data_IF_753376595056
#
_entry.id   IF_753376595056
#
_cell.length_a   1.000
_cell.length_b   1.000
_cell.length_c   1.000
_cell.angle_alpha   90.00
_cell.angle_beta   90.00
_cell.angle_gamma   90.00
#
_symmetry.space_group_name_H-M   'P 1'
#
loop_
_entity.id
_entity.type
_entity.pdbx_description
1 polymer ?
#
# COMPACT_ATOMS: atom_id res chain seq x y z
N UNK A 1 -9.26 11.78 15.53
CA UNK A 1 -8.38 12.34 14.53
C UNK A 1 -7.29 12.65 15.69
N UNK A 2 -7.12 13.60 16.49
CA UNK A 2 -5.59 14.13 17.17
C UNK A 2 -5.30 13.05 18.23
N UNK A 3 -5.92 12.62 18.94
CA UNK A 3 -5.47 11.56 20.13
C UNK A 3 -5.27 10.48 19.09
N UNK A 4 -5.86 9.83 18.12
CA UNK A 4 -5.33 8.57 17.89
C UNK A 4 -4.54 8.43 17.04
N UNK A 5 -4.19 9.66 16.55
CA UNK A 5 -2.86 10.36 15.66
C UNK A 5 -1.84 10.28 16.70
N UNK A 6 -1.74 10.29 17.61
CA UNK A 6 -0.39 10.10 18.57
C UNK A 6 0.46 8.38 18.51
N UNK A 7 1.75 8.90 18.30
CA UNK A 7 2.32 7.60 17.62
C UNK A 7 2.33 6.17 18.58
N UNK A 8 2.25 6.47 19.90
CA UNK A 8 1.82 5.34 21.24
C UNK A 8 0.66 4.56 20.73
N UNK A 9 -0.31 5.68 20.61
CA UNK A 9 -2.06 4.66 19.95
C UNK A 9 -1.83 4.28 18.51
N UNK A 10 -1.45 4.50 17.78
CA UNK A 10 -1.18 4.54 16.00
C UNK A 10 -0.70 2.69 16.72
N UNK A 11 0.54 2.99 16.83
CA UNK A 11 1.46 1.61 17.05
C UNK A 11 0.40 0.97 17.93
N UNK A 12 0.06 0.67 18.79
CA UNK A 12 -1.28 -0.27 19.54
C UNK A 12 -2.32 -0.65 18.77
N UNK A 13 -2.95 0.24 18.40
CA UNK A 13 -4.36 0.06 17.73
C UNK A 13 -4.13 0.29 16.36
N UNK A 14 -3.78 0.38 15.09
CA UNK A 14 -3.90 0.63 13.32
C UNK A 14 -5.35 0.92 13.39
N UNK A 15 -5.82 -0.07 13.52
CA UNK A 15 -6.98 0.30 12.88
C UNK A 15 -8.01 1.10 13.73
N UNK A 16 -8.49 1.66 14.57
CA UNK A 16 -8.92 2.52 15.57
C UNK A 16 -8.21 3.93 15.25
N UNK A 17 -7.08 3.90 14.68
CA UNK A 17 -6.35 4.95 14.14
C UNK A 17 -6.87 5.39 12.78
N UNK A 18 -6.36 4.33 11.82
CA UNK A 18 -7.21 4.44 10.80
C UNK A 18 -9.05 4.91 10.22
N UNK A 19 -10.25 4.25 11.01
CA UNK A 19 -11.01 4.39 10.94
C UNK A 19 -11.66 6.30 11.38
N UNK A 20 -11.11 6.39 12.81
CA UNK A 20 -10.89 7.83 13.32
C UNK A 20 -10.21 8.90 12.49
N UNK A 21 -9.44 8.66 11.90
CA UNK A 21 -8.58 9.37 10.75
C UNK A 21 -9.62 9.89 9.51
N UNK A 22 -10.41 8.83 9.04
CA UNK A 22 -11.19 9.00 8.19
C UNK A 22 -12.46 10.46 8.58
N UNK A 23 -12.69 10.62 10.03
CA UNK A 23 -13.29 11.89 10.09
C UNK A 23 -12.75 12.88 9.73
N UNK A 24 -11.69 13.35 9.11
CA UNK A 24 -10.81 14.02 8.30
C UNK A 24 -12.20 14.73 7.05
N UNK A 25 -12.84 13.92 6.31
CA UNK A 25 -13.79 13.90 5.36
C UNK A 25 -15.36 14.81 6.23
N UNK A 26 -15.57 14.35 7.22
CA UNK A 26 -17.06 15.08 7.37
C UNK A 26 -16.55 16.43 8.48
N UNK A 27 -15.24 16.39 8.78
CA UNK A 27 -14.43 17.65 9.60
C UNK A 27 -14.25 18.89 8.14
N UNK A 28 -13.25 18.14 6.88
CA UNK A 28 -13.30 19.54 6.32
C UNK A 28 -14.53 19.92 5.33
N UNK A 29 -15.43 18.68 5.26
CA UNK A 29 -17.18 19.45 4.66
C UNK A 29 -17.50 19.87 5.63
N UNK A 30 -17.91 20.12 7.29
CA UNK A 30 -17.77 21.09 7.99
C UNK A 30 -16.96 22.25 7.79
N UNK A 31 -16.07 22.43 7.47
CA UNK A 31 -14.96 23.26 7.67
C UNK A 31 -15.55 24.13 6.11
N UNK A 32 -15.54 23.95 4.52
CA UNK A 32 -16.15 24.21 3.91
C UNK A 32 -17.88 24.92 3.69
N UNK A 33 -18.43 24.47 4.90
CA UNK A 33 -19.87 25.44 4.81
C UNK A 33 -19.65 26.36 6.24
N UNK A 34 -18.70 26.05 7.37
CA UNK A 34 -18.54 27.25 8.51
C UNK A 34 -18.32 28.40 7.62
N UNK A 35 -17.59 28.14 7.19
CA UNK A 35 -17.04 29.71 6.37
C UNK A 35 -18.63 30.35 5.39
N UNK A 36 -19.04 29.88 5.30
CA UNK A 36 -20.64 30.58 4.77
C UNK A 36 -21.91 31.32 5.51
N UNK A 37 -21.46 31.35 6.60
CA UNK A 37 -22.72 31.66 7.54
C UNK A 37 -22.38 33.55 7.79
N UNK A 38 -22.06 33.89 7.25
CA UNK A 38 -22.19 35.68 7.52
C UNK A 38 -21.87 36.07 8.94
N UNK A 39 -20.93 35.45 9.65
CA UNK A 39 -20.67 35.42 10.86
C UNK A 39 -20.25 36.83 11.17
N UNK A 40 -18.97 37.47 10.91
CA UNK A 40 -17.93 38.21 10.28
C UNK A 40 -18.86 39.29 9.48
N UNK A 41 -19.39 40.28 9.83
CA UNK A 41 -20.08 41.62 9.13
C UNK A 41 -19.25 42.97 8.94
N UNK A 42 -19.59 43.37 8.23
CA UNK A 42 -19.02 44.87 7.97
C UNK A 42 -19.66 46.05 8.67
N UNK A 43 -20.82 46.06 9.06
CA UNK A 43 -21.80 46.88 9.78
C UNK A 43 -22.36 46.55 11.35
N UNK A 44 -22.19 47.56 12.14
CA UNK A 44 -22.71 47.18 13.51
C UNK A 44 -23.90 46.68 13.81
N UNK A 45 -25.18 47.10 12.43
CA UNK A 45 -26.39 47.10 12.72
C UNK A 45 -26.46 45.37 12.69
N UNK A 46 -27.87 44.81 12.61
CA UNK A 46 -27.96 43.72 12.71
C UNK A 46 -29.07 43.28 11.78
N UNK A 47 -28.58 42.76 10.88
CA UNK A 47 -29.73 42.35 9.58
C UNK A 47 -30.42 40.90 9.87
N UNK A 48 -31.73 41.01 9.10
CA UNK A 48 -32.44 39.94 9.26
C UNK A 48 -31.74 38.98 8.36
N UNK A 49 -32.05 37.62 8.60
CA UNK A 49 -31.61 36.90 7.49
C UNK A 49 -32.42 36.52 6.47
N UNK A 50 -33.53 37.19 6.44
CA UNK A 50 -34.92 37.57 5.86
C UNK A 50 -35.28 38.64 4.89
N UNK A 51 -33.86 39.57 4.99
CA UNK A 51 -33.99 41.07 4.39
C UNK A 51 -33.23 40.70 2.97
N UNK A 52 -33.07 39.72 2.10
CA UNK A 52 -32.56 39.56 1.46
C UNK A 52 -31.19 39.62 0.92
N UNK A 53 -31.24 40.84 -0.21
CA UNK A 53 -29.68 41.35 -0.75
C UNK A 53 -29.24 41.93 0.90
N UNK A 54 -30.00 42.79 1.45
CA UNK A 54 -29.41 43.49 2.18
C UNK A 54 -28.48 42.74 3.52
N UNK A 55 -28.71 41.28 3.55
CA UNK A 55 -28.02 40.48 4.31
C UNK A 55 -27.04 39.87 3.88
N UNK A 56 -27.06 39.42 2.67
CA UNK A 56 -26.00 39.18 1.69
C UNK A 56 -25.06 39.73 1.48
N UNK A 57 -24.96 41.62 0.82
CA UNK A 57 -24.22 42.05 0.78
C UNK A 57 -23.09 42.73 1.68
N UNK A 58 -23.61 42.65 3.05
CA UNK A 58 -22.76 43.34 4.40
C UNK A 58 -22.34 41.97 4.82
N UNK A 59 -21.96 40.79 4.37
CA UNK A 59 -21.04 39.81 4.73
C UNK A 59 -19.53 39.57 4.11
N UNK A 60 -18.85 40.00 5.14
CA UNK A 60 -17.47 39.69 4.87
C UNK A 60 -17.08 38.15 4.69
N UNK A 61 -17.35 37.61 3.49
CA UNK A 61 -17.12 36.02 3.37
C UNK A 61 -15.34 35.79 3.40
N UNK A 62 -15.37 35.09 3.76
CA UNK A 62 -14.36 34.33 4.23
C UNK A 62 -14.02 33.31 2.19
N UNK A 63 -13.13 33.71 1.44
CA UNK A 63 -13.17 32.93 0.45
C UNK A 63 -12.18 31.78 0.30
N UNK A 64 -12.12 31.32 1.65
CA UNK A 64 -11.35 30.07 1.96
C UNK A 64 -11.42 28.74 1.31
N UNK A 65 -13.03 28.89 1.24
CA UNK A 65 -13.52 27.43 0.00
C UNK A 65 -12.83 27.55 -1.03
N UNK A 66 -12.05 28.92 -1.96
CA UNK A 66 -11.90 28.53 -3.69
C UNK A 66 -10.34 27.92 -3.30
N UNK A 67 -9.84 28.08 -2.24
CA UNK A 67 -8.77 27.60 -2.18
C UNK A 67 -8.74 26.23 -1.75
N UNK A 68 -9.38 26.17 -0.89
CA UNK A 68 -10.06 24.86 -0.40
C UNK A 68 -10.72 23.70 -1.17
N UNK A 69 -11.38 24.03 -2.18
CA UNK A 69 -11.50 23.44 -3.13
C UNK A 69 -10.68 22.70 -4.05
N UNK A 70 -9.61 23.26 -4.44
CA UNK A 70 -8.39 23.44 -5.45
C UNK A 70 -7.69 22.07 -4.66
N UNK A 71 -7.35 22.05 -3.27
CA UNK A 71 -6.57 21.42 -2.28
C UNK A 71 -7.54 20.06 -2.54
N UNK A 72 -8.79 19.91 -2.50
CA UNK A 72 -9.53 18.54 -1.44
C UNK A 72 -9.60 18.12 -2.95
N UNK A 73 -10.02 19.22 -4.57
CA UNK A 73 -10.25 18.34 -5.79
C UNK A 73 -8.69 17.86 -6.15
N UNK A 74 -7.81 18.03 -5.84
CA UNK A 74 -6.18 18.06 -6.41
C UNK A 74 -6.27 16.40 -5.28
N UNK A 75 -6.36 16.30 -4.29
CA UNK A 75 -6.24 15.49 -3.59
C UNK A 75 -7.21 13.99 -3.78
N UNK A 76 -8.19 14.23 -4.03
CA UNK A 76 -9.83 13.20 -5.02
C UNK A 76 -9.35 12.82 -6.06
N UNK A 77 -8.43 13.96 -6.88
CA UNK A 77 -7.98 13.37 -8.58
C UNK A 77 -6.42 12.74 -7.80
N UNK A 78 -6.12 12.70 -7.00
CA UNK A 78 -5.04 11.88 -6.49
C UNK A 78 -5.11 10.34 -5.71
N UNK A 79 -6.30 10.58 -5.45
CA UNK A 79 -6.95 9.23 -4.85
C UNK A 79 -7.38 8.66 -5.88
N UNK A 80 -8.55 8.81 -6.71
CA UNK A 80 -8.69 8.53 -7.99
C UNK A 80 -7.71 8.08 -8.43
N UNK A 81 -6.89 7.83 -8.90
CA UNK A 81 -5.81 7.50 -9.86
C UNK A 81 -5.28 6.53 -9.31
N UNK A 82 -4.56 6.44 -7.95
CA UNK A 82 -3.93 5.86 -7.26
C UNK A 82 -5.26 4.38 -6.95
N UNK A 83 -6.35 4.63 -6.90
CA UNK A 83 -7.73 3.29 -7.15
C UNK A 83 -7.62 3.02 -8.27
N UNK A 84 -8.17 3.25 -9.16
CA UNK A 84 -7.64 3.21 -10.91
C UNK A 84 -6.30 2.24 -11.01
N UNK A 85 -5.32 2.54 -10.40
CA UNK A 85 -4.18 2.37 -10.85
C UNK A 85 -3.56 0.58 -10.29
N UNK A 86 -4.38 0.48 -8.43
CA UNK A 86 -4.15 -0.32 -8.22
C UNK A 86 -5.06 -1.78 -8.31
N UNK A 87 -6.45 -1.27 -9.16
CA UNK A 87 -7.33 -2.32 -9.68
C UNK A 87 -6.65 -2.81 -10.80
N UNK A 88 -5.71 -2.43 -11.59
CA UNK A 88 -5.03 -3.24 -12.86
C UNK A 88 -5.32 -4.61 -12.53
N UNK A 89 -5.17 -5.46 -13.67
CA UNK A 89 -4.91 -6.80 -13.43
C UNK A 89 -3.77 -7.05 -12.56
N UNK A 90 -3.61 -8.49 -11.54
CA UNK A 90 -2.44 -8.76 -11.29
C UNK A 90 -2.69 -9.88 -10.85
N UNK A 91 -1.91 -10.97 -11.56
CA UNK A 91 -2.18 -12.91 -11.02
C UNK A 91 -1.26 -12.99 -10.58
N UNK A 92 -1.49 -13.48 -9.29
CA UNK A 92 -0.42 -14.35 -8.24
C UNK A 92 -0.21 -16.24 -9.24
N UNK A 93 1.19 -16.21 -9.33
CA UNK A 93 2.08 -16.60 -10.15
C UNK A 93 2.43 -17.94 -8.96
N UNK A 94 2.92 -17.77 -7.76
CA UNK A 94 3.61 -18.80 -6.75
C UNK A 94 3.47 -18.03 -5.10
N UNK A 95 3.12 -19.29 -4.50
CA UNK A 95 3.02 -18.88 -3.37
C UNK A 95 4.04 -19.57 -2.55
N UNK A 96 5.19 -19.34 -1.79
CA UNK A 96 6.02 -20.34 -0.89
C UNK A 96 6.13 -19.88 0.41
N UNK A 97 5.68 -21.09 1.16
CA UNK A 97 5.72 -20.97 2.67
C UNK A 97 7.39 -21.31 3.36
N UNK A 98 8.11 -20.03 3.55
CA UNK A 98 9.32 -20.04 4.23
C UNK A 98 8.92 -20.35 5.71
N UNK A 99 10.28 -20.93 6.38
CA UNK A 99 10.29 -21.24 7.89
C UNK A 99 10.33 -20.11 8.73
N UNK A 100 9.38 -20.11 9.78
CA UNK A 100 9.11 -18.89 10.63
C UNK A 100 8.12 -18.18 10.28
N UNK A 101 6.95 -18.76 10.16
CA UNK A 101 5.72 -18.32 9.61
C UNK A 101 5.80 -17.23 8.67
N UNK A 102 6.88 -17.36 7.73
CA UNK A 102 6.29 -16.57 6.65
C UNK A 102 5.86 -16.58 4.84
N UNK A 103 5.82 -15.82 4.57
CA UNK A 103 4.79 -16.38 3.12
C UNK A 103 5.53 -15.37 2.25
N UNK A 104 6.43 -15.81 0.91
CA UNK A 104 6.61 -15.40 -0.20
C UNK A 104 5.65 -15.55 -1.38
N UNK A 105 4.73 -14.55 -1.26
CA UNK A 105 3.89 -14.24 -2.83
C UNK A 105 4.51 -13.63 -4.20
N UNK A 106 4.36 -14.34 -4.89
CA UNK A 106 5.05 -14.11 -6.00
C UNK A 106 3.72 -13.45 -7.23
N UNK A 107 3.52 -12.45 -7.70
CA UNK A 107 2.78 -12.34 -8.71
C UNK A 107 3.10 -11.48 -9.85
N UNK A 108 2.25 -11.77 -11.07
CA UNK A 108 2.50 -10.94 -12.11
C UNK A 108 1.99 -9.59 -12.62
N UNK A 109 2.69 -8.20 -12.65
CA UNK A 109 1.69 -6.96 -13.10
C UNK A 109 2.62 -6.20 -13.62
N UNK A 110 2.20 -6.75 -15.53
CA UNK A 110 2.54 -6.04 -16.59
C UNK A 110 2.86 -4.10 -16.25
N UNK A 111 2.24 -3.76 -15.94
CA UNK A 111 2.38 -2.07 -15.14
C UNK A 111 3.31 -1.59 -14.53
N UNK A 112 3.83 -2.48 -13.96
CA UNK A 112 4.59 -2.13 -12.61
C UNK A 112 5.93 -2.36 -12.51
N UNK A 113 6.61 -1.55 -12.66
CA UNK A 113 8.18 -0.92 -13.09
C UNK A 113 8.87 -0.64 -11.39
N UNK A 114 9.68 -1.07 -11.05
CA UNK A 114 10.27 -0.85 -9.98
C UNK A 114 11.31 -1.03 -10.11
N UNK A 115 12.26 -0.46 -8.82
CA UNK A 115 13.97 -0.65 -8.53
C UNK A 115 13.75 -1.33 -7.43
N UNK A 116 15.16 -2.01 -7.67
CA UNK A 116 15.51 -2.83 -6.28
C UNK A 116 15.21 -2.12 -4.92
N UNK A 117 14.56 -2.73 -3.75
CA UNK A 117 14.61 -1.86 -2.59
C UNK A 117 13.77 -0.98 -2.41
N UNK A 118 12.59 -1.15 -3.32
CA UNK A 118 11.30 0.20 -3.42
C UNK A 118 10.35 -0.92 -2.49
N UNK A 119 9.36 -0.31 -2.10
CA UNK A 119 8.59 -0.79 -1.04
C UNK A 119 6.71 -0.39 -2.25
N UNK A 120 5.99 -1.38 -1.56
CA UNK A 120 4.40 -1.42 -2.36
C UNK A 120 3.30 -1.68 -1.19
N UNK A 121 2.16 -1.22 -1.91
CA UNK A 121 0.86 -1.69 -0.99
C UNK A 121 0.30 -2.48 -1.68
N UNK A 122 -0.23 -3.56 -0.36
CA UNK A 122 -1.26 -4.80 -0.94
C UNK A 122 -2.39 -4.39 0.06
N UNK A 123 -3.39 -4.52 -1.20
CA UNK A 123 -4.35 -5.34 -0.69
C UNK A 123 -5.06 -6.51 -0.53
N UNK A 124 -6.11 -6.83 -0.49
CA UNK A 124 -7.02 -8.53 -0.48
C UNK A 124 -8.10 -8.23 -0.12
N UNK A 125 -8.75 -7.73 -1.24
CA UNK A 125 -10.28 -7.95 -0.90
C UNK A 125 -11.41 -8.47 -0.18
N UNK A 126 -10.78 -10.28 -0.68
CA UNK A 126 -11.21 -11.29 0.23
C UNK A 126 -10.88 -11.62 1.42
N UNK A 127 -10.23 -10.38 2.07
CA UNK A 127 -10.04 -10.04 3.85
C UNK A 127 -10.84 -8.88 4.39
N UNK A 128 -10.32 -7.38 3.76
CA UNK A 128 -10.55 -6.01 3.63
C UNK A 128 -10.69 -5.73 2.42
N UNK A 129 -11.73 -4.36 2.13
CA UNK A 129 -11.61 -3.79 0.82
C UNK A 129 -11.09 -2.65 1.39
N UNK A 130 -10.27 -2.42 2.62
CA UNK A 130 -10.11 -0.67 3.23
C UNK A 130 -9.17 -0.59 3.34
N UNK A 131 -8.36 -1.62 3.94
CA UNK A 131 -7.21 -1.88 4.49
C UNK A 131 -5.94 -1.98 3.41
N UNK A 132 -4.90 -1.10 3.75
CA UNK A 132 -3.75 -1.15 3.05
C UNK A 132 -2.73 -1.36 3.28
N UNK A 133 -1.55 -2.45 3.33
CA UNK A 133 -0.53 -2.85 3.90
C UNK A 133 0.62 -2.88 3.22
N UNK A 134 2.29 -2.00 3.37
CA UNK A 134 3.20 -1.91 3.65
C UNK A 134 3.76 -2.74 3.49
N UNK A 135 4.87 -3.42 2.26
CA UNK A 135 5.44 -4.54 1.98
C UNK A 135 6.63 -3.96 1.23
N UNK A 136 8.03 -5.00 1.30
CA UNK A 136 9.21 -4.25 0.75
C UNK A 136 9.42 -5.27 -0.36
N UNK A 137 9.64 -5.03 -1.55
CA UNK A 137 9.96 -5.58 -2.77
C UNK A 137 11.04 -6.71 -2.55
N UNK A 138 10.91 -7.87 -2.32
CA UNK A 138 12.27 -9.07 -2.32
C UNK A 138 12.61 -9.56 -3.43
N UNK A 139 11.78 -9.10 -4.87
CA UNK A 139 12.46 -9.91 -5.87
C UNK A 139 13.60 -8.71 -6.73
N UNK A 140 14.22 -9.44 -7.50
CA UNK A 140 15.02 -8.12 -8.81
C UNK A 140 13.74 -7.51 -9.35
N UNK A 141 14.16 -6.25 -9.75
CA UNK A 141 13.20 -6.19 -11.36
C UNK A 141 14.13 -6.06 -12.61
N UNK A 142 14.69 -7.46 -12.72
CA UNK A 142 15.01 -7.72 -13.83
C UNK A 142 13.85 -9.38 -14.14
N UNK A 143 13.45 -9.88 -12.50
CA UNK A 143 12.61 -11.25 -12.59
C UNK A 143 11.80 -10.90 -13.53
N UNK A 144 10.61 -11.71 -14.08
CA UNK A 144 9.54 -11.80 -14.49
C UNK A 144 8.27 -11.91 -13.70
N UNK A 145 8.49 -11.60 -12.72
CA UNK A 145 7.38 -11.66 -11.20
C UNK A 145 7.87 -10.63 -10.85
N UNK A 146 7.42 -10.07 -9.48
CA UNK A 146 7.35 -9.79 -8.45
C UNK A 146 7.01 -10.20 -7.30
N UNK A 147 7.60 -10.51 -5.73
CA UNK A 147 7.44 -11.04 -4.85
C UNK A 147 8.12 -10.32 -3.61
N UNK A 148 7.21 -10.54 -2.58
CA UNK A 148 6.79 -9.99 -1.43
C UNK A 148 6.93 -11.07 -0.47
N UNK A 149 7.77 -11.08 0.49
CA UNK A 149 7.98 -11.85 1.97
C UNK A 149 7.02 -10.85 2.78
N UNK A 150 6.20 -11.43 3.53
CA UNK A 150 4.87 -11.69 4.60
C UNK A 150 5.19 -12.21 6.08
N UNK A 151 5.64 -11.83 7.13
CA UNK A 151 5.70 -12.75 8.05
C UNK A 151 4.33 -12.27 8.43
N UNK A 152 3.49 -13.07 9.20
CA UNK A 152 1.98 -13.74 9.74
C UNK A 152 1.99 -13.17 11.10
N UNK A 153 2.53 -11.75 11.58
CA UNK A 153 2.84 -11.22 12.98
C UNK A 153 1.04 -10.89 13.35
N UNK A 154 0.52 -10.19 12.89
CA UNK A 154 -0.77 -9.46 12.70
C UNK A 154 -2.14 -10.23 12.30
N UNK A 155 -3.40 -9.75 12.59
CA UNK A 155 -4.51 -10.26 12.21
C UNK A 155 -4.88 -10.28 10.24
N UNK A 156 -4.37 -9.30 9.93
CA UNK A 156 -4.55 -9.09 8.67
C UNK A 156 -3.26 -10.21 8.37
N UNK A 157 -2.18 -10.55 8.36
CA UNK A 157 -0.98 -10.78 7.71
C UNK A 157 -1.10 -12.58 7.91
N UNK A 158 -1.93 -12.97 9.10
CA UNK A 158 -2.45 -14.32 9.51
C UNK A 158 -3.49 -14.63 8.56
N UNK A 159 -4.74 -14.32 8.34
CA UNK A 159 -5.61 -14.36 7.65
C UNK A 159 -5.19 -14.50 5.99
N UNK A 160 -4.01 -13.35 5.87
CA UNK A 160 -3.57 -13.49 4.51
C UNK A 160 -2.66 -15.08 4.30
N UNK A 161 -2.46 -15.52 5.22
CA UNK A 161 -1.41 -16.95 5.07
C UNK A 161 -2.30 -17.80 5.08
N UNK A 162 -4.14 -17.57 5.79
CA UNK A 162 -4.86 -18.93 5.72
C UNK A 162 -5.51 -18.23 4.34
N UNK A 163 -5.92 -17.24 3.71
CA UNK A 163 -6.32 -16.95 2.61
C UNK A 163 -5.73 -17.65 1.10
N UNK A 164 -4.20 -17.45 1.35
CA UNK A 164 -3.09 -17.97 0.16
C UNK A 164 -2.79 -19.72 0.50
N UNK A 165 -3.34 -20.47 1.53
CA UNK A 165 -3.23 -21.34 2.03
C UNK A 165 -1.72 -22.07 2.81
N UNK A 166 -0.89 -20.92 3.44
CA UNK A 166 0.20 -20.92 3.90
C UNK A 166 -0.01 -20.37 5.80
N UNK A 167 -1.12 -20.59 5.77
CA UNK A 167 -2.14 -20.30 7.44
C UNK A 167 -1.53 -21.11 8.31
N UNK A 168 -1.91 -21.05 9.39
CA UNK A 168 -1.83 -22.09 10.41
C UNK A 168 -2.86 -22.93 10.38
N UNK A 169 -4.23 -22.75 9.77
CA UNK A 169 -5.23 -24.06 9.47
C UNK A 169 -4.83 -24.75 8.73
N UNK A 170 -3.48 -24.91 7.92
CA UNK A 170 -2.78 -25.71 7.30
C UNK A 170 -1.74 -26.55 7.74
N UNK A 171 -1.61 -26.34 8.90
CA UNK A 171 -0.30 -26.63 9.65
C UNK A 171 -0.11 -27.81 9.72
N UNK A 172 -1.57 -28.79 9.78
CA UNK A 172 -1.24 -30.42 9.43
C UNK A 172 -0.97 -31.00 8.43
N UNK A 173 -0.92 -30.05 6.96
CA UNK A 173 -0.43 -30.74 5.67
C UNK A 173 0.65 -30.45 6.06
N UNK A 174 1.50 -30.00 7.42
CA UNK A 174 3.50 -29.83 6.69
C UNK A 174 3.77 -30.74 8.46
N UNK A 175 2.91 -31.19 8.95
CA UNK A 175 3.42 -31.77 10.78
C UNK A 175 4.31 -33.20 9.75
N UNK A 176 4.32 -33.67 8.81
CA UNK A 176 5.29 -34.60 9.05
C UNK A 176 6.45 -34.12 7.69
N UNK A 177 6.86 -32.75 7.37
CA UNK A 177 7.80 -31.98 6.67
C UNK A 177 8.53 -31.65 7.28
N UNK A 178 10.21 -31.00 6.81
CA UNK A 178 11.11 -30.65 7.25
C UNK A 178 10.97 -29.10 7.95
N UNK A 179 10.89 -29.15 8.93
CA UNK A 179 10.47 -27.98 9.89
C UNK A 179 11.24 -26.45 9.30
N UNK A 180 12.42 -26.57 8.40
CA UNK A 180 13.27 -26.30 7.78
C UNK A 180 13.19 -25.68 6.26
N UNK A 181 12.69 -26.07 5.75
CA UNK A 181 12.55 -26.13 4.48
C UNK A 181 11.39 -25.45 3.71
N UNK A 182 11.61 -24.86 2.52
CA UNK A 182 10.86 -24.54 1.93
C UNK A 182 9.73 -25.05 0.66
N UNK A 183 8.35 -24.63 1.06
CA UNK A 183 6.64 -25.35 0.75
C UNK A 183 6.18 -24.64 -0.28
N UNK A 184 6.14 -25.09 -1.56
CA UNK A 184 5.39 -24.00 -2.64
C UNK A 184 3.63 -24.68 -2.05
N UNK A 185 2.63 -23.75 -2.27
CA UNK A 185 1.57 -23.93 -1.73
C UNK A 185 1.01 -23.98 -2.84
N UNK A 186 0.48 -25.85 -3.24
CA UNK A 186 -0.71 -25.80 -4.14
C UNK A 186 -1.86 -25.77 -4.19
N UNK A 187 -2.35 -24.97 -5.12
CA UNK A 187 -3.76 -24.97 -4.70
C UNK A 187 -4.36 -26.53 -5.02
N UNK A 188 -5.64 -26.90 -4.00
CA UNK A 188 -6.29 -28.21 -3.85
C UNK A 188 -7.25 -27.66 -5.43
N UNK A 189 -8.05 -28.97 -5.69
CA UNK A 189 -9.05 -28.78 -6.84
C UNK A 189 -9.71 -27.72 -6.77
N UNK A 190 -10.56 -26.63 -7.10
CA UNK A 190 -11.81 -25.90 -6.81
C UNK A 190 -11.46 -24.66 -6.10
N UNK A 191 -9.94 -24.53 -5.08
CA UNK A 191 -9.58 -23.79 -4.93
C UNK A 191 -9.08 -22.17 -5.62
N UNK A 192 -9.55 -21.33 -5.40
CA UNK A 192 -8.64 -20.08 -6.38
C UNK A 192 -8.06 -19.07 -5.22
N UNK A 193 -6.85 -18.69 -5.96
CA UNK A 193 -6.06 -17.60 -5.34
C UNK A 193 -7.24 -16.40 -5.20
N UNK A 194 -6.73 -15.84 -4.05
CA UNK A 194 -7.49 -14.69 -4.09
C UNK A 194 -6.79 -13.59 -4.48
N UNK A 195 -7.91 -12.31 -4.97
CA UNK A 195 -7.77 -11.35 -5.26
C UNK A 195 -6.95 -10.14 -5.04
N UNK A 196 -5.47 -9.95 -5.49
CA UNK A 196 -4.53 -8.76 -5.41
C UNK A 196 -4.80 -7.55 -5.97
N UNK A 197 -4.81 -6.47 -5.33
CA UNK A 197 -4.60 -5.17 -5.10
C UNK A 197 -3.40 -4.54 -5.04
N UNK A 198 -2.53 -4.10 -5.50
CA UNK A 198 -1.25 -3.28 -5.50
C UNK A 198 -0.96 -1.69 -5.89
N UNK A 199 -0.60 -1.58 -4.96
CA UNK A 199 -0.27 0.32 -5.54
C UNK A 199 0.93 0.62 -5.36
N UNK A 200 1.82 1.73 -6.06
CA UNK A 200 3.33 1.33 -5.73
C UNK A 200 3.89 1.81 -7.39
N UNK A 201 5.41 1.60 -7.61
CA UNK A 201 6.39 1.49 -6.29
C UNK A 201 6.41 2.76 -5.56
N UNK A 202 7.39 2.65 -4.47
CA UNK A 202 7.37 4.09 -3.45
C UNK A 202 8.66 3.98 -3.07
N UNK A 203 9.55 4.75 -3.45
CA UNK A 203 10.69 4.71 -3.03
C UNK A 203 11.04 4.80 -1.66
N UNK A 204 11.94 4.24 -0.78
CA UNK A 204 12.61 4.65 0.17
C UNK A 204 13.13 6.18 0.20
N UNK A 205 12.40 6.69 1.41
CA UNK A 205 13.14 7.86 2.13
C UNK A 205 14.19 6.72 3.53
N UNK A 206 14.73 6.35 3.32
CA UNK A 206 15.82 6.26 3.90
C UNK A 206 14.94 5.99 5.63
N UNK A 207 15.47 4.27 5.85
CA UNK A 207 14.22 3.40 7.25
C UNK A 207 14.76 3.90 8.45
N UNK A 208 13.76 4.80 9.29
CA UNK A 208 13.45 4.57 10.87
C UNK A 208 12.83 3.88 11.38
N UNK A 209 12.36 2.59 11.07
CA UNK A 209 11.54 1.63 10.67
C UNK A 209 11.99 -0.11 10.89
N UNK A 210 12.40 -0.49 11.86
CA UNK A 210 12.59 -2.08 11.52
C UNK A 210 13.14 -3.23 11.27
N UNK A 211 14.09 -3.65 11.35
CA UNK A 211 15.68 -4.68 11.23
C UNK A 211 15.27 -5.91 10.21
N UNK A 212 13.61 -6.22 9.95
CA UNK A 212 13.42 -7.30 8.98
C UNK A 212 13.05 -6.86 7.60
N UNK A 213 13.02 -5.02 7.52
CA UNK A 213 13.20 -4.79 6.41
C UNK A 213 14.64 -4.71 5.58
N UNK A 214 15.89 -4.58 6.54
CA UNK A 214 16.96 -4.36 5.92
C UNK A 214 17.48 -5.96 5.44
N UNK A 215 16.93 -7.01 5.78
CA UNK A 215 17.32 -8.06 5.03
C UNK A 215 16.06 -8.36 3.98
N UNK A 216 15.13 -8.22 3.95
CA UNK A 216 14.20 -7.84 2.54
C UNK A 216 15.19 -6.83 1.69
N UNK A 217 15.43 -5.54 1.67
CA UNK A 217 16.46 -4.83 1.19
C UNK A 217 17.49 -5.70 0.64
N UNK A 218 18.64 -6.31 1.50
CA UNK A 218 19.59 -6.67 0.98
C UNK A 218 19.38 -7.79 0.23
N UNK A 219 18.26 -8.58 0.32
CA UNK A 219 17.75 -10.04 -0.67
C UNK A 219 17.52 -9.08 -2.02
N UNK A 220 16.85 -8.11 -2.39
CA UNK A 220 16.61 -7.77 -3.54
C UNK A 220 17.86 -6.81 -4.01
N UNK A 221 18.71 -6.44 -3.22
CA UNK A 221 19.99 -5.80 -3.83
C UNK A 221 21.02 -6.44 -4.18
N UNK A 222 21.17 -7.76 -3.11
CA UNK A 222 22.07 -8.89 -3.41
C UNK A 222 21.67 -9.79 -4.80
N UNK A 223 20.49 -9.86 -4.97
CA UNK A 223 19.81 -10.51 -6.50
C UNK A 223 20.21 -9.73 -7.56
N UNK A 224 19.67 -8.36 -7.41
CA UNK A 224 20.17 -7.61 -8.19
C UNK A 224 21.35 -7.35 -8.53
N UNK A 225 22.52 -7.22 -7.95
CA UNK A 225 24.15 -7.39 -7.92
C UNK A 225 24.41 -8.75 -8.77
N UNK A 226 24.05 -9.51 -8.26
CA UNK A 226 24.31 -11.08 -8.49
C UNK A 226 24.14 -10.84 -10.31
N UNK A 227 22.37 -11.15 -10.53
CA UNK A 227 22.05 -11.18 -11.93
C UNK A 227 22.12 -10.15 -12.85
N UNK A 228 23.30 -9.22 -12.85
CA UNK A 228 23.74 -7.92 -13.21
C UNK A 228 25.45 -8.53 -13.60
N UNK A 229 26.12 -8.95 -12.44
CA UNK A 229 27.06 -9.47 -12.89
C UNK A 229 27.19 -11.07 -13.87
N UNK A 230 26.11 -11.71 -13.53
CA UNK A 230 25.86 -13.06 -14.74
C UNK A 230 25.56 -12.30 -16.06
N UNK A 231 24.71 -11.22 -15.93
CA UNK A 231 24.41 -10.91 -17.28
C UNK A 231 25.42 -10.04 -17.71
N UNK A 232 26.68 -9.85 -17.35
CA UNK A 232 27.73 -8.87 -18.06
C UNK A 232 28.76 -9.80 -18.48
N UNK A 233 28.45 -10.95 -17.57
CA UNK A 233 29.41 -12.36 -18.16
C UNK A 233 29.26 -12.84 -19.01
N UNK A 234 27.83 -12.89 -18.91
CA UNK A 234 26.75 -13.76 -20.48
C UNK A 234 27.13 -12.98 -21.65
N UNK A 235 27.31 -11.72 -21.09
CA UNK A 235 27.35 -10.66 -22.62
C UNK A 235 29.11 -10.98 -22.81
N UNK A 236 29.81 -10.46 -21.96
CA UNK A 236 30.98 -10.99 -22.60
C UNK A 236 31.45 -11.91 -22.63
N UNK A 237 31.18 -13.32 -22.69
CA UNK A 237 31.03 -14.58 -23.39
C UNK A 237 30.70 -14.53 -24.57
N UNK A 238 29.44 -14.23 -25.21
CA UNK A 238 28.59 -13.88 -26.45
C UNK A 238 29.73 -12.85 -27.17
N UNK A 239 30.37 -11.84 -26.59
CA UNK A 239 31.27 -11.04 -27.39
C UNK A 239 32.79 -11.61 -27.65
N UNK A 240 32.92 -12.47 -26.76
CA UNK A 240 33.84 -13.52 -27.18
C UNK A 240 34.10 -14.24 -27.53
N UNK A 241 32.89 -14.76 -28.20
CA UNK A 241 32.15 -16.23 -28.66
C UNK A 241 32.05 -15.46 -29.96
N UNK A 242 31.73 -14.31 -30.61
CA UNK A 242 32.03 -13.45 -31.89
C UNK A 242 33.23 -13.36 -32.34
N UNK A 243 34.16 -13.67 -31.90
CA UNK A 243 35.53 -13.19 -31.80
C UNK A 243 36.24 -14.20 -32.50
N UNK A 244 36.23 -15.42 -33.21
CA UNK A 244 36.83 -16.54 -33.62
C UNK A 244 36.11 -17.28 -34.66
N UNK A 245 35.86 -16.77 -36.00
CA UNK A 245 35.82 -17.68 -37.18
C UNK A 245 35.94 -16.50 -38.07
#
# INVERSE_FOLDING_TARGET
MYTTAHSRIRQQSFETFWYTHHLFIPFLLGLYTHTVGCFVRDTAAPFSPFAGKDYWEHCIGYLGWRWELWSGGLYLIERLYREIRARRETKITRVVRHPYDVVEIQFSKPSFKYKAGQWLFLQVPGISNYQWHPFTITSCPFDPYVSVHVRQVGDFTRALGDAVGAGAAQSKLYDGVDPMGMYEVALQNGQQMPSLRIDGPYDELKPLFFSFLDVCYLLSHRRHIAKRDHASQEFARDIVGYGFT
#
